data_IF_716026514312
#
_entry.id   IF_716026514312
#
_cell.length_a   1.000
_cell.length_b   1.000
_cell.length_c   1.000
_cell.angle_alpha   90.00
_cell.angle_beta   90.00
_cell.angle_gamma   90.00
#
_symmetry.space_group_name_H-M   'P 1'
#
loop_
_entity.id
_entity.type
_entity.pdbx_description
1 polymer ?
#
# COMPACT_ATOMS: atom_id res chain seq x y z
N UNK A 1 4.11 -24.29 9.22
CA UNK A 1 3.25 -23.83 10.42
C UNK A 1 2.19 -23.13 9.83
N UNK A 2 0.72 -23.70 10.98
CA UNK A 2 -0.68 -23.48 10.90
C UNK A 2 -1.40 -22.57 11.58
N UNK A 3 -1.58 -21.09 10.41
CA UNK A 3 -2.08 -19.99 10.87
C UNK A 3 -3.49 -20.52 11.49
N UNK A 4 -3.60 -19.86 12.72
CA UNK A 4 -4.97 -19.99 13.77
C UNK A 4 -5.91 -19.00 13.59
N UNK A 5 -6.59 -18.70 12.32
CA UNK A 5 -7.66 -18.28 11.36
C UNK A 5 -8.32 -18.09 12.01
N UNK A 6 -9.05 -16.85 12.34
CA UNK A 6 -10.37 -16.78 12.78
C UNK A 6 -11.16 -16.95 11.23
N UNK A 7 -12.53 -18.11 11.57
CA UNK A 7 -13.60 -18.52 10.85
C UNK A 7 -15.12 -17.93 11.34
N UNK A 8 -14.52 -17.26 12.68
CA UNK A 8 -15.82 -16.39 13.21
C UNK A 8 -16.90 -16.00 11.86
N UNK A 9 -18.14 -15.92 11.99
CA UNK A 9 -18.81 -15.45 11.52
C UNK A 9 -19.25 -13.47 11.63
N UNK A 10 -19.38 -13.27 10.73
CA UNK A 10 -19.46 -11.47 10.91
C UNK A 10 -20.50 -10.82 9.81
N UNK A 11 -21.27 -9.99 10.21
CA UNK A 11 -22.29 -8.83 9.10
C UNK A 11 -21.43 -8.25 7.89
N UNK A 12 -21.78 -8.53 6.83
CA UNK A 12 -20.98 -7.78 5.63
C UNK A 12 -21.56 -6.28 5.87
N UNK A 13 -20.56 -5.67 5.39
CA UNK A 13 -21.32 -4.18 5.31
C UNK A 13 -20.42 -3.32 3.83
N UNK A 14 -20.75 -2.43 3.65
CA UNK A 14 -20.07 -1.81 2.51
C UNK A 14 -18.65 -1.44 2.81
N UNK A 15 -18.38 -1.04 3.93
CA UNK A 15 -16.36 -1.36 3.42
C UNK A 15 -15.26 -2.72 3.61
N UNK A 16 -16.45 -3.57 4.15
CA UNK A 16 -15.95 -4.43 3.87
C UNK A 16 -15.82 -5.47 2.99
N UNK A 17 -17.21 -5.64 2.18
CA UNK A 17 -17.17 -5.54 1.05
C UNK A 17 -16.37 -4.71 -0.29
N UNK A 18 -15.95 -2.92 0.41
CA UNK A 18 -14.74 -3.14 -0.32
C UNK A 18 -13.30 -3.45 -0.30
N UNK A 19 -13.07 -3.88 0.32
CA UNK A 19 -11.89 -4.83 1.20
C UNK A 19 -12.13 -5.94 -0.32
N UNK A 20 -13.03 -6.53 0.46
CA UNK A 20 -13.35 -8.38 -0.23
C UNK A 20 -13.18 -7.98 -1.70
N UNK A 21 -13.67 -6.74 -2.46
CA UNK A 21 -13.65 -6.93 -3.72
C UNK A 21 -12.55 -6.17 -4.19
N UNK A 22 -11.81 -6.02 -3.87
CA UNK A 22 -10.03 -5.43 -4.23
C UNK A 22 -9.41 -6.11 -3.84
N UNK A 23 -9.43 -7.32 -3.25
CA UNK A 23 -8.65 -8.57 -2.20
C UNK A 23 -7.39 -8.44 -2.73
N UNK A 24 -7.41 -8.83 -3.90
CA UNK A 24 -6.06 -8.97 -5.19
C UNK A 24 -5.32 -7.58 -5.23
N UNK A 25 -6.01 -6.70 -5.03
CA UNK A 25 -5.33 -5.48 -5.47
C UNK A 25 -4.98 -4.60 -3.86
N UNK A 26 -4.89 -5.17 -3.18
CA UNK A 26 -4.25 -4.63 -1.42
C UNK A 26 -2.65 -4.44 -1.56
N UNK A 27 -1.77 -5.51 -1.96
CA UNK A 27 -0.59 -5.15 -2.16
C UNK A 27 -0.16 -4.29 -3.56
N UNK A 28 -0.76 -4.16 -4.51
CA UNK A 28 -0.39 -2.82 -5.44
C UNK A 28 -0.68 -1.55 -4.82
N UNK A 29 -1.76 -1.34 -4.35
CA UNK A 29 -2.58 -0.06 -3.21
C UNK A 29 -1.45 0.48 -2.87
N UNK A 30 -0.88 -1.14 -1.43
CA UNK A 30 0.66 -0.87 -0.33
C UNK A 30 1.44 -0.25 -1.62
N UNK A 31 2.10 -0.96 -2.65
CA UNK A 31 3.01 -0.66 -3.17
C UNK A 31 2.98 1.08 -3.45
N UNK A 32 1.67 1.44 -3.87
CA UNK A 32 1.66 2.85 -4.63
C UNK A 32 1.12 3.87 -3.58
N UNK A 33 0.86 3.33 -2.29
CA UNK A 33 0.35 4.45 -0.95
C UNK A 33 1.63 4.73 -0.49
N UNK A 34 2.77 3.50 -0.85
CA UNK A 34 4.14 3.71 -0.21
C UNK A 34 5.08 4.52 -1.24
N UNK A 35 4.99 4.17 -2.19
CA UNK A 35 5.31 5.22 -3.37
C UNK A 35 5.18 6.92 -3.20
N UNK A 36 3.82 6.74 -2.76
CA UNK A 36 3.37 8.48 -3.05
C UNK A 36 4.02 8.83 -1.61
N UNK A 37 4.33 8.41 -0.54
CA UNK A 37 5.27 9.21 0.41
C UNK A 37 6.74 9.04 0.09
N UNK A 38 7.28 8.06 -0.83
CA UNK A 38 8.77 8.26 -0.91
C UNK A 38 8.93 9.32 -2.72
N UNK A 39 7.88 9.94 -2.86
CA UNK A 39 7.75 10.90 -3.86
C UNK A 39 8.98 11.62 -4.18
N UNK A 40 9.37 12.38 -2.98
CA UNK A 40 10.50 12.87 -2.78
C UNK A 40 12.14 12.42 -3.15
N UNK A 41 12.01 11.49 -2.28
CA UNK A 41 13.04 10.70 -2.26
C UNK A 41 13.52 10.07 -3.94
N UNK A 42 12.08 9.36 -4.66
CA UNK A 42 12.34 9.34 -6.39
C UNK A 42 12.95 10.58 -7.03
N UNK A 43 12.96 11.66 -6.79
CA UNK A 43 13.37 12.97 -6.87
C UNK A 43 14.56 13.49 -7.10
N UNK A 44 15.29 12.57 -5.64
CA UNK A 44 16.53 13.06 -5.45
C UNK A 44 17.60 12.19 -6.43
N UNK A 45 18.51 12.60 -7.13
CA UNK A 45 19.93 11.99 -7.61
C UNK A 45 19.93 10.83 -8.38
N UNK A 46 19.09 10.97 -9.47
CA UNK A 46 19.08 10.02 -10.65
C UNK A 46 18.57 8.85 -10.07
N UNK A 47 17.64 9.11 -9.28
CA UNK A 47 17.06 7.89 -8.78
C UNK A 47 15.74 7.93 -9.70
N UNK A 48 15.26 8.40 -10.26
CA UNK A 48 14.16 9.01 -11.28
C UNK A 48 14.15 7.80 -12.65
N UNK A 49 15.22 7.25 -13.17
CA UNK A 49 15.31 6.97 -13.93
C UNK A 49 15.14 5.15 -13.80
N UNK A 50 15.44 5.28 -12.68
CA UNK A 50 15.24 3.61 -12.35
C UNK A 50 14.08 3.33 -11.59
N UNK A 51 13.04 4.01 -11.67
CA UNK A 51 11.34 4.52 -11.48
C UNK A 51 10.78 3.69 -12.32
N UNK A 52 9.85 2.47 -12.36
CA UNK A 52 9.27 2.34 -13.59
C UNK A 52 8.10 2.85 -14.44
N UNK A 53 8.01 3.42 -15.29
CA UNK A 53 6.68 4.30 -15.81
C UNK A 53 5.92 4.50 -15.34
N UNK A 54 5.13 3.03 -14.97
CA UNK A 54 4.05 2.70 -14.46
C UNK A 54 3.66 3.78 -13.09
N UNK A 55 4.88 3.87 -12.38
CA UNK A 55 5.03 4.49 -10.88
C UNK A 55 5.25 6.20 -11.25
N UNK A 56 6.20 6.23 -12.59
CA UNK A 56 6.15 7.72 -12.65
C UNK A 56 4.96 8.20 -13.18
N UNK A 57 4.28 7.27 -13.93
CA UNK A 57 2.46 8.30 -14.22
C UNK A 57 1.91 8.47 -13.14
N UNK A 58 2.32 7.44 -12.38
CA UNK A 58 1.22 7.89 -10.66
C UNK A 58 1.78 8.50 -10.00
N UNK A 59 2.86 9.11 -9.89
CA UNK A 59 3.70 10.07 -8.97
C UNK A 59 3.14 11.39 -9.58
N UNK A 60 3.41 11.50 -11.18
CA UNK A 60 2.90 12.78 -11.59
C UNK A 60 1.44 13.30 -11.65
N UNK A 61 0.45 12.10 -12.11
CA UNK A 61 -0.90 12.11 -11.93
C UNK A 61 -1.56 12.34 -10.87
N UNK A 62 -0.89 11.30 -10.01
CA UNK A 62 -1.89 11.65 -8.75
C UNK A 62 -1.09 12.99 -7.05
N UNK A 63 -1.64 13.73 -7.34
CA UNK A 63 -1.04 15.37 -6.17
C UNK A 63 -0.66 14.67 -4.63
N UNK A 64 0.35 15.13 -4.35
CA UNK A 64 0.17 14.98 -2.61
C UNK A 64 -0.21 16.05 -2.00
N UNK A 65 -0.49 15.52 -0.65
CA UNK A 65 -1.16 16.36 -0.15
C UNK A 65 -0.88 17.37 0.70
N UNK A 66 -1.13 18.15 1.87
CA UNK A 66 0.12 19.07 2.58
C UNK A 66 0.17 18.25 3.67
N UNK A 67 -0.92 17.84 4.07
CA UNK A 67 -0.80 16.80 5.56
C UNK A 67 -0.33 15.71 5.19
N UNK A 68 0.60 14.82 4.35
CA UNK A 68 0.83 13.65 4.22
C UNK A 68 2.02 14.27 4.47
N UNK A 69 2.66 15.33 3.36
CA UNK A 69 3.68 15.59 3.32
C UNK A 69 4.58 16.26 4.67
N UNK A 70 3.96 16.91 5.43
CA UNK A 70 4.20 16.91 7.08
C UNK A 70 4.76 16.12 7.90
N UNK A 71 3.74 14.72 7.35
CA UNK A 71 3.75 13.59 8.72
C UNK A 71 4.78 12.63 8.43
N UNK A 72 5.14 12.38 7.16
CA UNK A 72 6.20 11.19 6.84
C UNK A 72 7.65 11.75 6.50
N UNK A 73 8.75 11.70 7.08
CA UNK A 73 10.14 11.77 6.23
C UNK A 73 10.99 10.61 6.13
N UNK A 74 10.39 10.10 5.20
CA UNK A 74 11.08 8.74 4.49
C UNK A 74 12.78 9.00 4.88
N UNK A 75 12.90 7.22 4.45
CA UNK A 75 14.48 7.12 4.39
C UNK A 75 15.13 6.88 3.61
N UNK A 76 16.07 6.04 3.21
CA UNK A 76 16.23 5.32 1.71
C UNK A 76 14.96 4.51 0.92
N UNK A 77 14.94 4.99 -0.38
CA UNK A 77 13.80 4.49 -1.07
C UNK A 77 14.64 2.86 -1.49
N UNK A 78 14.17 1.62 -0.80
CA UNK A 78 14.15 0.28 -1.40
C UNK A 78 12.96 -0.23 -0.83
N UNK A 79 12.20 -1.28 -1.66
CA UNK A 79 11.33 -2.03 -1.32
C UNK A 79 10.72 -2.37 0.47
N UNK A 80 11.84 -2.85 1.07
CA UNK A 80 11.47 -3.03 2.27
C UNK A 80 10.60 -1.44 3.00
N UNK A 81 11.43 -0.46 2.70
CA UNK A 81 11.18 0.63 3.32
C UNK A 81 9.61 1.02 2.34
N UNK A 82 9.67 1.10 1.26
CA UNK A 82 8.29 1.24 0.52
C UNK A 82 7.10 0.65 0.99
N UNK A 83 7.09 -1.18 1.32
CA UNK A 83 6.18 -1.51 1.46
C UNK A 83 5.44 -1.72 2.63
N UNK A 84 6.41 -1.05 3.67
CA UNK A 84 6.81 -1.02 5.40
C UNK A 84 5.84 0.16 5.52
N UNK A 85 5.88 1.10 4.23
CA UNK A 85 5.21 2.73 4.48
C UNK A 85 3.93 2.62 4.23
N UNK A 86 3.86 2.15 3.13
CA UNK A 86 2.73 1.43 2.31
C UNK A 86 1.28 0.50 3.05
N UNK A 87 2.32 -0.10 3.86
CA UNK A 87 1.77 -1.39 4.78
C UNK A 87 0.81 -0.29 5.99
N UNK A 88 1.45 0.43 6.54
CA UNK A 88 1.27 1.69 7.80
C UNK A 88 -0.15 2.29 6.96
N UNK A 89 -0.39 2.77 5.62
CA UNK A 89 -1.09 3.74 5.40
C UNK A 89 -2.76 2.86 5.18
N UNK A 90 -2.57 1.20 5.38
CA UNK A 90 -3.69 0.41 5.47
C UNK A 90 -4.12 -0.11 6.80
N UNK A 91 -3.41 -0.24 7.42
CA UNK A 91 -3.51 -0.40 8.96
C UNK A 91 -4.73 0.29 9.67
N UNK A 92 -4.87 1.45 9.38
CA UNK A 92 -5.92 2.21 10.09
C UNK A 92 -8.08 1.80 9.70
N UNK A 93 -7.29 0.81 8.28
CA UNK A 93 -9.01 0.62 7.52
C UNK A 93 -8.66 -0.59 7.88
N UNK A 94 -7.93 -1.46 8.11
CA UNK A 94 -7.74 -2.89 8.20
C UNK A 94 -8.45 -2.89 9.95
N UNK A 95 -7.67 -1.91 10.74
CA UNK A 95 -8.07 -2.45 12.17
C UNK A 95 -9.61 -2.11 12.56
N UNK A 96 -10.29 -1.32 11.38
CA UNK A 96 -11.81 -1.61 11.25
C UNK A 96 -12.69 -3.14 10.95
N UNK A 97 -11.63 -4.14 10.09
CA UNK A 97 -12.24 -5.04 9.91
C UNK A 97 -12.44 -6.12 10.74
N UNK A 98 -13.64 -7.28 10.88
CA UNK A 98 -13.46 -8.07 11.51
C UNK A 98 -11.84 -9.02 11.46
N UNK A 99 -12.13 -9.43 12.52
CA UNK A 99 -10.30 -10.61 13.08
C UNK A 99 -10.25 -11.24 11.58
N UNK A 100 -11.10 -11.83 11.35
CA UNK A 100 -10.71 -12.72 10.34
C UNK A 100 -10.15 -11.81 9.11
N UNK A 101 -10.68 -11.21 8.95
CA UNK A 101 -9.64 -9.92 7.92
C UNK A 101 -8.55 -9.70 7.99
N UNK A 102 -8.50 -9.07 9.14
CA UNK A 102 -7.05 -8.55 9.67
C UNK A 102 -6.16 -9.33 9.79
N UNK A 103 -6.09 -10.82 9.73
CA UNK A 103 -5.54 -11.73 10.13
C UNK A 103 -5.17 -12.27 8.42
N UNK A 104 -6.36 -12.24 7.69
CA UNK A 104 -5.72 -12.44 6.39
C UNK A 104 -5.02 -11.36 5.69
N UNK A 105 -5.45 -10.29 5.89
CA UNK A 105 -4.42 -9.00 5.17
C UNK A 105 -3.37 -9.04 5.70
N UNK A 106 -2.53 -9.76 6.34
CA UNK A 106 -1.03 -9.44 7.04
C UNK A 106 -0.59 -10.74 5.91
N UNK A 107 -1.02 -11.78 5.55
CA UNK A 107 -0.63 -12.68 4.81
C UNK A 107 -0.58 -12.48 3.43
N UNK A 108 -0.74 -10.78 2.89
CA UNK A 108 -0.78 -10.42 1.62
C UNK A 108 0.55 -10.12 1.79
N UNK A 109 1.33 -9.78 2.08
CA UNK A 109 2.74 -9.43 2.55
C UNK A 109 3.89 -10.35 3.11
N UNK A 110 5.00 -9.48 3.11
CA UNK A 110 6.36 -10.70 3.67
C UNK A 110 6.10 -10.13 5.26
N UNK A 111 6.91 -11.13 6.17
CA UNK A 111 7.05 -11.01 7.57
C UNK A 111 7.31 -9.92 8.28
N UNK A 112 8.29 -9.41 7.31
CA UNK A 112 8.99 -7.76 7.97
C UNK A 112 8.00 -6.87 8.60
N UNK A 113 6.53 -6.72 7.36
CA UNK A 113 5.48 -5.60 7.80
C UNK A 113 5.02 -6.47 9.74
N UNK A 114 5.21 -7.39 9.97
CA UNK A 114 4.29 -8.03 11.34
C UNK A 114 4.42 -7.49 12.33
N UNK A 115 5.81 -6.34 12.28
CA UNK A 115 5.88 -5.28 13.31
C UNK A 115 5.78 -4.59 13.53
N UNK A 116 5.01 -3.79 12.35
CA UNK A 116 4.48 -2.13 12.25
C UNK A 116 3.38 -2.00 12.81
N UNK A 117 3.45 -1.52 13.87
CA UNK A 117 2.41 -0.97 14.78
C UNK A 117 1.84 0.30 14.62
N UNK A 118 2.48 1.73 14.11
CA UNK A 118 2.26 2.83 13.24
C UNK A 118 1.52 3.28 12.42
N UNK A 119 0.36 3.49 12.91
CA UNK A 119 -0.61 3.59 11.42
C UNK A 119 0.33 5.31 10.55
N UNK A 120 -0.23 5.29 9.43
CA UNK A 120 0.33 6.08 8.68
C UNK A 120 -0.87 6.93 8.02
N UNK A 121 -1.66 8.02 8.55
CA UNK A 121 -3.29 8.16 8.08
C UNK A 121 -2.78 8.87 6.69
N UNK A 122 -3.93 8.03 5.86
CA UNK A 122 -4.04 8.05 4.38
C UNK A 122 -5.08 8.82 4.09
N UNK A 123 -5.74 10.02 3.24
CA UNK A 123 -7.09 10.38 3.53
C UNK A 123 -7.97 9.74 2.50
N UNK A 124 -8.81 9.18 2.89
CA UNK A 124 -9.61 8.14 1.97
C UNK A 124 -10.18 8.51 0.61
N UNK A 125 -10.17 9.72 0.27
CA UNK A 125 -10.31 10.50 -1.48
C UNK A 125 -8.67 9.99 -2.04
N UNK A 126 -7.59 9.93 -1.12
CA UNK A 126 -6.56 9.72 -1.87
C UNK A 126 -6.56 8.03 -1.85
N UNK A 127 -7.02 6.78 -0.90
CA UNK A 127 -7.23 5.58 -1.07
C UNK A 127 -7.64 5.23 -2.08
N UNK A 128 -9.14 6.20 -2.44
CA UNK A 128 -10.04 5.90 -3.57
C UNK A 128 -9.04 6.36 -5.18
N UNK A 129 -8.64 6.87 -5.14
CA UNK A 129 -7.49 7.70 -6.00
C UNK A 129 -6.69 6.21 -6.42
N UNK A 130 -5.69 6.14 -5.40
CA UNK A 130 -4.83 5.11 -5.80
C UNK A 130 -5.43 3.62 -5.86
N UNK A 131 -6.40 3.55 -5.05
CA UNK A 131 -7.34 1.79 -5.52
C UNK A 131 -7.79 2.12 -7.45
N UNK A 132 -8.23 3.22 -7.23
CA UNK A 132 -8.31 3.89 -8.94
C UNK A 132 -7.12 3.22 -10.07
N UNK A 133 -6.52 3.77 -9.72
CA UNK A 133 -5.13 3.92 -10.76
C UNK A 133 -4.40 1.94 -10.39
N UNK A 134 -4.65 1.54 -9.58
CA UNK A 134 -4.36 0.04 -9.02
C UNK A 134 -4.97 -0.42 -10.31
N UNK A 135 -6.26 -0.35 -10.41
CA UNK A 135 -7.08 -0.92 -10.75
C UNK A 135 -7.14 -0.82 -12.70
N UNK A 136 -6.66 0.40 -12.99
CA UNK A 136 -6.26 0.69 -14.27
C UNK A 136 -5.06 -0.17 -14.76
N UNK A 137 -3.89 0.05 -14.41
CA UNK A 137 -3.06 -0.24 -14.29
C UNK A 137 -2.29 -1.70 -13.84
N UNK A 138 -3.14 -2.82 -13.41
CA UNK A 138 -3.15 -3.77 -12.82
C UNK A 138 -1.87 -4.40 -13.73
N UNK A 139 -2.20 -5.04 -14.74
CA UNK A 139 -1.45 -5.97 -15.40
C UNK A 139 0.49 -5.41 -15.05
N UNK A 140 0.93 -4.24 -15.66
CA UNK A 140 1.82 -3.19 -15.48
C UNK A 140 2.35 -3.29 -14.04
N UNK A 141 1.55 -3.12 -13.17
CA UNK A 141 1.77 -3.38 -11.62
C UNK A 141 2.28 -4.33 -11.16
N UNK A 142 1.65 -5.42 -11.25
CA UNK A 142 2.05 -6.90 -11.22
C UNK A 142 3.15 -7.77 -11.83
N UNK A 143 3.25 -6.86 -12.93
CA UNK A 143 5.13 -7.23 -13.50
C UNK A 143 6.00 -6.71 -12.76
N UNK A 144 5.77 -5.68 -11.85
CA UNK A 144 6.98 -4.56 -10.89
C UNK A 144 6.89 -4.82 -9.17
N UNK A 145 5.79 -5.80 -8.80
CA UNK A 145 5.18 -5.52 -7.56
C UNK A 145 6.43 -6.65 -6.75
N UNK A 146 7.03 -7.75 -7.65
CA UNK A 146 7.76 -8.66 -7.19
C UNK A 146 9.09 -8.49 -7.03
N UNK A 147 9.47 -7.35 -7.85
CA UNK A 147 10.80 -6.90 -8.87
C UNK A 147 11.61 -5.55 -8.24
N UNK A 148 10.51 -4.92 -7.78
CA UNK A 148 11.36 -3.34 -8.12
C UNK A 148 12.17 -2.66 -7.41
N UNK A 149 13.02 -3.47 -5.88
CA UNK A 149 13.89 -3.58 -5.66
C UNK A 149 14.75 -4.38 -4.94
N UNK A 150 14.53 -5.68 -5.19
CA UNK A 150 15.76 -7.37 -5.49
C UNK A 150 16.65 -6.64 -5.94
N UNK A 151 17.28 -5.87 -6.56
CA UNK A 151 18.63 -5.38 -7.27
C UNK A 151 19.21 -4.58 -6.84
#
# INVERSE_FOLDING_TARGET
MQYNLSVKHFNLNSSLIYYINNWNLLPLICLLSGCHFYRERFAERGFFYKVPDVLRDYLSTIPLEINEKARYKPGIANYHNIITCGFSTLLPYIRQQPLAMQQRFNLLFPDFVDHIQSPLPLASTLLERITFYAKKNRDELDKISCKWCCD
#
